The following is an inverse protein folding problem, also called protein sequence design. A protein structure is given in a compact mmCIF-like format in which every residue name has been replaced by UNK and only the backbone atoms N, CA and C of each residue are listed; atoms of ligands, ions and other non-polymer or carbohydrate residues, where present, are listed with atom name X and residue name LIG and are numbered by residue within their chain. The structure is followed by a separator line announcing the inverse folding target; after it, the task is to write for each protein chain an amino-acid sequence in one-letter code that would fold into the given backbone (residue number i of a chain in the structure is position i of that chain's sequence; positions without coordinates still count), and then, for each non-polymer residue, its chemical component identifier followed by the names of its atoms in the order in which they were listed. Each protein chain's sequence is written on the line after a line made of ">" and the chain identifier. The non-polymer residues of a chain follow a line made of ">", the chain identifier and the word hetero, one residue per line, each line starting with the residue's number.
data_IF_479143107481
#
_entry.id   IF_479143107481
#
_cell.length_a   1.000
_cell.length_b   1.000
_cell.length_c   1.000
_cell.angle_alpha   90.00
_cell.angle_beta   90.00
_cell.angle_gamma   90.00
#
_symmetry.space_group_name_H-M   'P 1'
#
loop_
_entity.id
_entity.type
_entity.pdbx_description
1 polymer ?
#
# COMPACT_ATOMS: atom_id res chain seq x y z
N UNK A 1 2.40 5.50 -55.55
CA UNK A 1 1.08 5.44 -53.64
C UNK A 1 2.01 4.66 -52.76
N UNK A 2 2.98 5.41 -52.58
CA UNK A 2 3.98 4.83 -51.69
C UNK A 2 3.97 5.67 -50.21
N UNK A 3 3.22 6.43 -49.89
CA UNK A 3 3.33 7.85 -48.92
C UNK A 3 2.30 7.02 -47.82
N UNK A 4 1.63 5.98 -47.73
CA UNK A 4 0.73 5.88 -46.62
C UNK A 4 1.70 5.08 -45.60
N UNK A 5 2.63 4.20 -45.71
CA UNK A 5 3.34 2.89 -45.24
C UNK A 5 4.09 3.66 -43.66
N UNK A 6 4.12 5.18 -44.09
CA UNK A 6 4.97 5.89 -43.48
C UNK A 6 4.84 6.45 -42.02
N UNK A 7 3.16 6.30 -41.98
CA UNK A 7 2.45 6.68 -40.11
C UNK A 7 1.61 5.21 -39.92
N UNK A 8 2.49 4.12 -39.89
CA UNK A 8 2.00 3.31 -38.58
C UNK A 8 3.17 2.71 -38.00
N UNK A 9 4.45 3.83 -37.80
CA UNK A 9 5.54 3.66 -37.21
C UNK A 9 4.95 3.73 -35.33
N UNK A 10 5.89 2.14 -34.80
CA UNK A 10 5.20 2.05 -33.46
C UNK A 10 5.78 3.25 -32.43
N UNK A 11 5.63 3.85 -31.51
CA UNK A 11 6.09 4.60 -30.45
C UNK A 11 7.37 4.25 -29.84
N UNK A 12 8.31 5.16 -30.02
CA UNK A 12 9.77 4.89 -29.62
C UNK A 12 10.26 4.43 -28.25
N UNK A 13 9.59 4.40 -27.05
CA UNK A 13 9.38 3.49 -25.86
C UNK A 13 9.58 2.00 -26.20
N UNK A 14 10.24 1.50 -25.75
CA UNK A 14 10.15 -0.02 -25.05
C UNK A 14 8.74 -0.72 -24.98
N UNK A 15 8.12 -1.49 -25.51
CA UNK A 15 6.76 -2.15 -25.34
C UNK A 15 5.81 -1.07 -25.13
N UNK A 16 5.79 -0.21 -26.00
CA UNK A 16 4.84 1.15 -26.37
C UNK A 16 3.96 0.18 -27.76
N UNK A 17 2.64 0.06 -27.95
CA UNK A 17 2.20 -0.07 -29.45
C UNK A 17 1.38 0.83 -29.71
N UNK A 18 1.63 2.13 -29.07
CA UNK A 18 0.80 3.17 -29.52
C UNK A 18 1.69 3.95 -30.98
N UNK A 19 0.84 4.03 -31.54
CA UNK A 19 1.27 5.16 -33.29
C UNK A 19 2.30 6.46 -32.32
N UNK A 20 3.19 6.70 -33.25
CA UNK A 20 3.74 7.78 -33.20
C UNK A 20 3.42 8.90 -34.01
N UNK A 21 3.45 10.41 -33.11
CA UNK A 21 3.20 11.45 -33.84
C UNK A 21 3.63 11.54 -34.96
N UNK A 22 3.07 12.44 -36.13
CA UNK A 22 4.02 13.09 -37.41
C UNK A 22 4.81 13.73 -37.24
N UNK A 23 5.14 14.36 -35.95
CA UNK A 23 6.36 15.47 -35.61
C UNK A 23 7.46 14.28 -34.66
N UNK A 24 7.38 13.60 -34.48
CA UNK A 24 7.86 13.18 -33.18
C UNK A 24 8.25 11.39 -33.46
N UNK A 25 8.94 11.02 -32.63
CA UNK A 25 9.41 9.34 -32.51
C UNK A 25 8.84 8.76 -31.74
N UNK A 26 7.68 9.88 -30.92
CA UNK A 26 6.38 9.73 -29.69
C UNK A 26 5.10 9.18 -29.98
N UNK A 27 4.85 8.74 -29.22
CA UNK A 27 2.91 8.59 -29.09
C UNK A 27 2.96 10.15 -28.30
N UNK A 28 1.33 10.86 -28.15
CA UNK A 28 0.76 11.63 -27.70
C UNK A 28 1.07 11.17 -26.49
N UNK A 29 1.02 10.21 -25.57
CA UNK A 29 0.73 9.56 -24.35
C UNK A 29 2.53 9.65 -24.13
N UNK A 30 3.42 9.45 -24.59
CA UNK A 30 5.21 9.67 -24.12
C UNK A 30 5.51 11.63 -24.73
N UNK A 31 4.50 12.40 -25.30
CA UNK A 31 5.18 13.39 -25.87
C UNK A 31 6.24 13.98 -24.92
N UNK A 32 5.49 13.93 -23.65
CA UNK A 32 6.52 15.10 -22.85
C UNK A 32 7.45 14.03 -21.64
N UNK A 33 7.58 12.59 -22.00
CA UNK A 33 8.55 11.24 -21.87
C UNK A 33 10.23 11.95 -22.14
N UNK A 34 10.82 12.16 -21.68
CA UNK A 34 12.10 12.07 -21.92
C UNK A 34 12.33 10.42 -22.36
N UNK A 35 13.23 10.39 -23.41
CA UNK A 35 14.48 8.98 -23.50
C UNK A 35 15.45 8.80 -23.16
N UNK A 36 15.76 7.77 -22.83
CA UNK A 36 17.08 8.11 -22.03
C UNK A 36 18.37 8.24 -23.20
N UNK A 37 19.68 9.02 -22.97
CA UNK A 37 20.63 9.29 -24.04
C UNK A 37 21.32 8.46 -24.25
N UNK A 38 21.53 7.68 -23.74
CA UNK A 38 22.37 6.27 -24.29
C UNK A 38 21.53 5.77 -25.50
N UNK A 39 22.19 5.80 -27.24
CA UNK A 39 21.86 5.81 -28.20
C UNK A 39 21.26 4.56 -28.59
N UNK A 40 20.07 4.03 -29.08
CA UNK A 40 19.14 3.23 -29.07
C UNK A 40 17.98 2.81 -28.16
N UNK A 41 18.29 3.37 -26.69
CA UNK A 41 17.89 3.13 -25.47
C UNK A 41 16.13 2.93 -25.47
N UNK A 42 15.46 2.50 -25.65
CA UNK A 42 14.00 2.73 -25.69
C UNK A 42 13.55 2.91 -24.23
N UNK A 43 14.33 3.23 -23.53
CA UNK A 43 13.66 2.96 -21.93
C UNK A 43 13.79 4.85 -21.44
N UNK A 44 12.58 4.99 -20.74
CA UNK A 44 12.09 6.26 -20.03
C UNK A 44 13.77 7.08 -19.29
N UNK A 45 13.96 8.11 -19.19
CA UNK A 45 14.86 8.75 -18.56
C UNK A 45 14.12 8.65 -16.72
N UNK A 46 15.24 8.06 -15.86
CA UNK A 46 14.73 8.50 -14.44
C UNK A 46 15.49 9.29 -13.94
N UNK A 47 16.61 9.85 -14.24
CA UNK A 47 17.35 10.71 -13.45
C UNK A 47 18.44 11.49 -14.19
N UNK A 48 19.13 12.45 -14.80
CA UNK A 48 20.59 12.54 -15.45
C UNK A 48 20.51 12.39 -16.91
N UNK A 49 19.38 12.63 -17.65
CA UNK A 49 18.48 11.88 -18.84
C UNK A 49 19.66 10.40 -19.38
N UNK A 50 19.48 9.72 -18.12
CA UNK A 50 19.48 7.89 -18.14
C UNK A 50 18.61 7.35 -17.67
N UNK A 51 17.98 6.26 -18.19
CA UNK A 51 17.24 5.18 -17.46
C UNK A 51 18.12 4.39 -16.36
N UNK A 52 17.48 3.90 -15.97
CA UNK A 52 17.85 3.09 -14.38
C UNK A 52 19.26 1.66 -14.81
N UNK A 53 19.03 1.43 -16.20
CA UNK A 53 20.14 0.33 -16.96
C UNK A 53 21.06 1.25 -17.18
N UNK A 54 20.94 2.68 -17.28
CA UNK A 54 22.17 3.31 -17.86
C UNK A 54 22.83 4.26 -16.99
N UNK A 55 22.46 3.76 -15.81
CA UNK A 55 23.06 5.09 -14.62
C UNK A 55 21.75 6.08 -13.96
N UNK A 56 20.82 5.85 -14.77
CA UNK A 56 20.22 6.60 -14.00
C UNK A 56 20.01 6.81 -12.32
N UNK A 57 19.90 5.66 -11.51
CA UNK A 57 19.47 5.03 -10.42
C UNK A 57 21.27 4.72 -10.09
N UNK A 58 21.52 5.31 -8.81
CA UNK A 58 22.59 4.85 -8.01
C UNK A 58 22.59 3.45 -8.12
N UNK A 59 23.89 2.78 -7.62
CA UNK A 59 24.31 1.18 -7.76
C UNK A 59 24.54 1.07 -5.95
N UNK A 60 24.59 -0.21 -5.10
CA UNK A 60 24.75 -0.21 -4.40
C UNK A 60 26.13 0.39 -3.64
N UNK A 61 26.77 0.59 -2.79
CA UNK A 61 28.20 0.92 -2.41
C UNK A 61 29.04 -0.19 -2.06
N UNK A 62 28.39 -0.98 -1.38
CA UNK A 62 28.85 -2.24 -1.12
C UNK A 62 29.91 -3.32 -2.49
N UNK A 63 31.06 -3.75 -1.71
CA UNK A 63 31.77 -4.52 -2.85
C UNK A 63 31.28 -5.03 -3.61
N UNK A 64 31.61 -5.04 -4.62
CA UNK A 64 30.62 -6.34 -5.80
C UNK A 64 29.33 -6.25 -5.59
N UNK A 65 28.65 -5.38 -5.13
CA UNK A 65 27.32 -5.35 -5.54
C UNK A 65 26.82 -4.64 -6.47
N UNK A 66 26.28 -4.94 -7.70
CA UNK A 66 25.46 -4.04 -8.45
C UNK A 66 23.71 -3.69 -8.87
N UNK A 67 23.33 -4.13 -7.37
CA UNK A 67 21.82 -4.07 -7.26
C UNK A 67 21.67 -2.18 -7.37
N UNK A 68 20.66 -1.63 -7.65
CA UNK A 68 19.80 -0.39 -7.38
C UNK A 68 19.99 0.06 -6.02
N UNK A 69 20.32 0.88 -5.24
CA UNK A 69 20.05 1.74 -3.71
C UNK A 69 18.72 1.34 -3.72
N UNK A 70 18.45 1.39 -2.48
CA UNK A 70 16.56 1.71 -1.97
C UNK A 70 16.78 2.60 -0.99
N UNK A 71 17.90 3.10 -0.17
CA UNK A 71 17.67 4.05 1.15
C UNK A 71 19.02 4.12 1.08
N UNK A 72 19.80 5.53 1.34
CA UNK A 72 21.13 5.75 1.30
C UNK A 72 21.53 5.72 0.32
N UNK A 73 22.69 4.89 0.23
CA UNK A 73 23.90 4.54 -0.15
C UNK A 73 23.90 3.09 -0.93
N UNK A 74 22.90 1.74 -0.09
CA UNK A 74 22.57 0.75 -0.54
C UNK A 74 21.41 0.37 -0.60
N UNK A 75 21.27 -1.23 -1.28
CA UNK A 75 20.30 -1.88 -2.02
C UNK A 75 19.42 -2.43 -0.40
N UNK A 76 18.71 -3.36 -1.05
CA UNK A 76 17.70 -3.72 0.17
C UNK A 76 18.46 -4.56 0.97
N UNK A 77 19.57 -5.25 0.68
CA UNK A 77 20.19 -6.53 1.10
C UNK A 77 21.54 -6.06 1.72
N UNK A 78 21.86 -4.71 1.81
CA UNK A 78 22.94 -4.50 2.05
C UNK A 78 22.52 -2.46 2.88
N UNK A 79 21.39 -2.70 3.25
CA UNK A 79 21.15 -1.42 3.22
C UNK A 79 21.06 -1.61 4.94
N UNK A 80 21.05 -0.72 5.91
CA UNK A 80 20.83 -0.67 7.50
C UNK A 80 19.96 -1.74 7.53
N UNK A 81 20.27 -2.73 8.22
CA UNK A 81 19.60 -3.88 9.16
C UNK A 81 19.02 -3.13 10.55
N UNK A 82 17.59 -2.51 9.95
CA UNK A 82 16.67 -2.46 11.03
C UNK A 82 16.34 -3.99 11.73
N UNK A 83 17.14 -3.44 12.90
CA UNK A 83 17.11 -5.05 14.02
C UNK A 83 15.23 -4.50 14.33
N UNK A 84 14.91 -5.10 13.66
CA UNK A 84 13.11 -5.31 14.84
C UNK A 84 13.28 -5.73 15.85
N UNK A 85 13.61 -4.68 16.59
CA UNK A 85 12.48 -4.87 18.43
C UNK A 85 11.92 -5.98 18.26
N UNK A 86 11.73 -7.41 19.30
CA UNK A 86 10.43 -8.07 19.95
C UNK A 86 9.94 -7.05 20.78
N UNK A 87 8.19 -7.59 21.07
CA UNK A 87 7.11 -7.20 21.68
C UNK A 87 7.78 -7.16 23.00
N UNK A 88 7.30 -5.89 23.61
CA UNK A 88 7.54 -5.59 25.34
C UNK A 88 7.15 -6.21 25.99
N UNK A 89 5.74 -7.16 25.82
CA UNK A 89 4.85 -7.92 27.04
C UNK A 89 6.23 -8.90 27.38
N UNK A 90 6.56 -9.34 27.80
CA UNK A 90 6.78 -10.55 29.12
C UNK A 90 6.36 -11.75 27.95
N UNK A 91 8.03 -12.90 27.42
CA UNK A 91 7.68 -14.27 26.99
C UNK A 91 7.22 -13.96 25.56
N UNK A 92 6.71 -12.56 25.08
CA UNK A 92 6.63 -12.07 23.49
C UNK A 92 7.62 -12.51 22.33
N UNK A 93 7.56 -13.69 21.67
CA UNK A 93 8.99 -13.57 20.50
C UNK A 93 8.46 -13.37 19.03
N UNK A 94 7.28 -12.28 19.20
CA UNK A 94 6.30 -11.66 18.11
C UNK A 94 7.48 -10.14 17.63
N UNK A 95 7.50 -10.08 16.98
CA UNK A 95 8.19 -8.54 16.40
C UNK A 95 7.37 -7.49 16.36
N UNK A 96 8.00 -6.46 17.42
CA UNK A 96 7.27 -5.03 17.26
C UNK A 96 7.03 -4.50 16.03
N UNK A 97 5.68 -4.03 16.62
CA UNK A 97 5.48 -2.94 14.90
C UNK A 97 5.46 -1.21 15.27
N UNK A 98 4.49 -1.30 16.56
CA UNK A 98 4.76 0.47 16.92
C UNK A 98 4.24 0.11 18.18
N UNK A 99 4.59 1.54 19.27
CA UNK A 99 4.58 1.27 20.57
C UNK A 99 5.62 0.53 21.18
N UNK A 100 6.69 -0.56 20.57
CA UNK A 100 7.21 -2.02 21.04
C UNK A 100 6.24 -3.10 21.43
N UNK A 101 5.07 -3.22 20.96
CA UNK A 101 4.04 -3.68 20.76
C UNK A 101 3.97 -5.10 19.32
N UNK A 102 3.95 -6.10 19.19
CA UNK A 102 3.54 -6.86 17.99
C UNK A 102 2.09 -6.57 18.04
N UNK A 103 1.58 -7.21 16.76
CA UNK A 103 -0.08 -6.82 16.38
C UNK A 103 -0.88 -7.06 17.31
N UNK A 104 -0.91 -8.44 17.99
CA UNK A 104 -1.35 -9.06 18.92
C UNK A 104 -1.70 -8.05 20.52
N UNK A 105 -0.78 -8.04 20.58
CA UNK A 105 -0.31 -6.78 21.59
C UNK A 105 -0.50 -5.58 21.40
N UNK A 106 -0.97 -5.13 20.87
CA UNK A 106 -1.45 -3.67 20.15
C UNK A 106 -0.37 -2.41 19.51
N UNK A 107 0.53 -3.03 19.34
CA UNK A 107 1.40 -2.41 17.97
C UNK A 107 0.86 -2.62 16.72
N UNK A 108 -0.43 -3.03 16.27
CA UNK A 108 -1.09 -2.99 15.12
C UNK A 108 -2.00 -1.48 15.32
N UNK A 109 -1.80 -0.83 14.36
CA UNK A 109 -2.91 0.14 14.03
C UNK A 109 -4.08 -0.13 13.95
N UNK A 110 -5.36 0.64 14.56
CA UNK A 110 -6.82 0.39 14.13
C UNK A 110 -7.20 0.76 13.29
N UNK A 111 -8.27 0.64 12.61
CA UNK A 111 -9.10 1.72 11.68
C UNK A 111 -9.39 2.64 12.77
N UNK A 112 -9.23 3.83 11.73
CA UNK A 112 -9.77 5.45 12.53
C UNK A 112 -11.09 5.71 11.92
N UNK A 113 -11.41 4.73 11.18
CA UNK A 113 -13.28 4.59 11.19
C UNK A 113 -13.70 4.39 12.89
N UNK A 114 -14.47 5.48 13.10
CA UNK A 114 -15.33 5.25 14.90
C UNK A 114 -15.78 4.02 14.95
N UNK A 115 -15.96 3.76 15.99
CA UNK A 115 -16.40 2.30 16.21
C UNK A 115 -15.65 1.05 15.53
N UNK A 116 -14.74 1.10 14.83
CA UNK A 116 -14.16 -0.06 14.17
C UNK A 116 -13.29 -0.48 15.10
N UNK A 117 -12.99 -1.84 15.56
CA UNK A 117 -12.25 -2.09 16.45
C UNK A 117 -11.56 -3.28 14.95
N UNK A 118 -11.64 -3.04 14.15
CA UNK A 118 -10.66 -4.06 12.71
C UNK A 118 -9.24 -3.36 12.57
N UNK A 119 -8.40 -4.35 12.10
CA UNK A 119 -7.49 -3.30 11.55
C UNK A 119 -7.05 -2.82 10.63
N UNK A 120 -6.20 -1.37 10.62
CA UNK A 120 -5.73 -0.80 9.50
C UNK A 120 -5.03 -1.76 8.39
N UNK A 121 -5.26 -1.60 7.26
CA UNK A 121 -4.25 -2.17 6.17
C UNK A 121 -3.62 -1.05 5.49
N UNK A 122 -4.10 0.23 5.35
CA UNK A 122 -3.80 1.17 4.40
C UNK A 122 -4.53 2.22 4.62
N UNK A 123 -3.75 3.30 4.78
CA UNK A 123 -4.27 4.86 5.55
C UNK A 123 -4.87 4.87 6.91
N UNK A 124 -4.57 3.99 7.33
CA UNK A 124 -5.07 3.80 8.68
C UNK A 124 -6.84 3.17 8.90
N UNK A 125 -7.39 2.83 7.59
CA UNK A 125 -8.44 1.77 7.68
C UNK A 125 -8.12 0.67 7.14
N UNK A 126 -9.45 0.13 7.50
CA UNK A 126 -9.59 -1.78 7.18
C UNK A 126 -9.88 -1.42 5.93
N UNK A 127 -9.52 -3.22 5.37
CA UNK A 127 -10.24 -3.45 3.95
C UNK A 127 -11.34 -2.92 4.00
N UNK A 128 -12.63 -3.08 4.58
CA UNK A 128 -13.87 -2.26 4.25
C UNK A 128 -14.33 -1.08 4.23
N UNK A 129 -13.08 -0.80 5.15
CA UNK A 129 -13.06 1.10 5.06
C UNK A 129 -11.80 1.55 4.33
N UNK A 130 -11.36 1.43 3.42
CA UNK A 130 -10.36 2.05 2.73
C UNK A 130 -11.03 2.61 1.81
N UNK A 131 -11.87 2.90 1.12
CA UNK A 131 -13.08 4.10 0.71
C UNK A 131 -12.53 5.65 1.66
N UNK A 132 -12.46 5.22 2.89
CA UNK A 132 -12.01 6.51 3.29
C UNK A 132 -11.06 6.93 3.03
N UNK A 133 -9.62 6.65 2.97
CA UNK A 133 -8.46 6.92 2.51
C UNK A 133 -9.00 7.63 1.34
N UNK A 134 -9.55 8.32 0.98
CA UNK A 134 -9.74 9.59 -0.12
C UNK A 134 -10.92 10.77 0.12
N UNK A 135 -10.23 11.45 0.74
CA UNK A 135 -10.13 13.21 0.93
C UNK A 135 -9.67 13.37 2.32
N UNK A 136 -7.98 13.77 1.36
CA UNK A 136 -7.11 14.91 2.27
C UNK A 136 -7.60 16.44 1.91
N UNK A 137 -8.62 16.77 3.30
CA UNK A 137 -8.60 17.97 3.40
C UNK A 137 -10.24 18.15 4.30
N UNK A 138 -9.80 19.16 5.50
CA UNK A 138 -11.27 19.94 6.13
C UNK A 138 -11.92 18.74 6.53
N UNK A 139 -12.09 18.52 8.30
CA UNK A 139 -12.84 18.50 9.06
C UNK A 139 -14.39 18.89 8.47
N UNK A 140 -15.23 18.30 9.18
CA UNK A 140 -16.37 18.60 9.99
C UNK A 140 -16.92 17.67 10.72
N UNK A 141 -17.28 17.59 12.21
CA UNK A 141 -18.00 16.93 13.19
C UNK A 141 -19.41 16.86 12.93
N UNK A 142 -19.79 15.78 13.89
CA UNK A 142 -21.30 15.30 13.65
C UNK A 142 -22.37 14.89 12.86
N UNK A 143 -23.07 13.66 13.55
CA UNK A 143 -24.52 13.67 13.92
C UNK A 143 -24.68 12.55 12.40
N UNK A 144 -24.85 11.31 12.48
CA UNK A 144 -26.03 10.04 13.27
C UNK A 144 -25.38 8.64 12.93
N UNK A 145 -26.18 8.23 14.14
CA UNK A 145 -25.93 6.80 14.24
C UNK A 145 -26.85 6.28 13.10
N UNK A 146 -26.28 4.99 12.87
CA UNK A 146 -27.34 3.94 13.05
C UNK A 146 -26.73 2.59 13.63
N UNK A 147 -26.75 2.06 14.88
CA UNK A 147 -26.24 0.67 14.92
C UNK A 147 -26.54 -0.40 13.97
N UNK A 148 -25.50 -1.31 13.76
CA UNK A 148 -25.80 -2.53 13.00
C UNK A 148 -26.55 -3.70 13.60
N UNK A 149 -27.47 -4.41 13.02
CA UNK A 149 -28.02 -5.15 13.87
C UNK A 149 -27.43 -6.27 14.23
N UNK A 150 -26.91 -6.33 15.64
CA UNK A 150 -26.48 -7.38 16.16
C UNK A 150 -27.51 -8.96 16.43
N UNK A 151 -27.47 -9.22 15.80
CA UNK A 151 -28.05 -10.84 15.65
C UNK A 151 -27.81 -11.89 16.53
N UNK A 152 -27.97 -11.82 17.52
CA UNK A 152 -27.76 -13.18 18.62
C UNK A 152 -28.06 -13.08 20.25
N UNK A 153 -29.37 -12.74 20.81
CA UNK A 153 -29.35 -12.84 21.67
C UNK A 153 -30.62 -14.08 22.12
N UNK A 154 -30.40 -14.96 22.50
CA UNK A 154 -31.03 -16.47 22.91
C UNK A 154 -31.71 -15.67 24.43
N UNK A 155 -33.04 -15.50 24.40
CA UNK A 155 -33.74 -14.63 25.61
C UNK A 155 -33.39 -15.85 27.03
N UNK A 156 -32.93 -15.02 28.01
CA UNK A 156 -32.70 -15.35 29.68
C UNK A 156 -33.49 -14.22 29.93
N UNK A 157 -35.04 -14.46 30.42
CA UNK A 157 -35.87 -13.58 30.91
C UNK A 157 -36.19 -14.18 32.48
N UNK A 158 -35.95 -13.90 33.29
CA UNK A 158 -36.21 -14.84 34.80
C UNK A 158 -36.82 -13.24 35.43
N UNK A 159 -37.96 -13.93 35.74
CA UNK A 159 -39.38 -13.30 36.33
C UNK A 159 -40.09 -14.05 36.69
N UNK A 160 -40.58 -14.86 37.98
CA UNK A 160 -40.13 -14.43 39.71
C UNK A 160 -41.12 -15.04 39.88
N UNK A 161 -41.72 -15.67 41.38
CA UNK A 161 -42.81 -15.94 42.69
C UNK A 161 -43.51 -16.85 42.29
N UNK A 162 -43.80 -17.59 43.45
CA UNK A 162 -44.49 -18.49 44.37
C UNK A 162 -45.79 -19.05 43.69
N UNK A 163 -45.56 -20.57 43.88
CA UNK A 163 -46.54 -21.01 45.23
C UNK A 163 -46.03 -22.50 45.74
N UNK A 164 -46.12 -22.81 47.02
CA UNK A 164 -45.65 -23.53 47.55
C UNK A 164 -47.17 -24.63 47.01
N UNK A 165 -47.81 -26.25 47.71
CA UNK A 165 -47.11 -27.03 48.51
C UNK A 165 -47.00 -28.41 48.00
N UNK A 166 -46.58 -29.11 49.39
CA UNK A 166 -46.71 -30.43 49.51
C UNK A 166 -46.61 -31.61 48.72
N UNK A 167 -45.64 -32.75 48.98
CA UNK A 167 -46.51 -34.20 49.36
C UNK A 167 -44.60 -35.56 48.69
N UNK A 168 -44.90 -35.45 50.20
CA UNK A 168 -44.88 -36.97 50.68
C UNK A 168 -44.42 -38.30 49.88
N UNK A 169 -43.16 -38.56 51.01
CA UNK A 169 -42.45 -39.92 50.41
C UNK A 169 -41.12 -39.86 49.60
#
# INVERSE_FOLDING_TARGET
>A
MESDLLLLRPCYFKGCTRTATADSVKCEFHKQRAVCIVHGCRNQVFARNRCVRHGGKKTCVHEGCHENVRLGDFCGKHGAIVTRKLCIEPGCQKFAQTKQRCSAHGGGQRCKLDGCATHARKGGFCTRHSSHVRIGRKFMASANGKPSPHLSSVDKLSLGAILNPSIVA
#
